data_IF_779657485703
#
_entry.id   IF_779657485703
#
_cell.length_a   1.000
_cell.length_b   1.000
_cell.length_c   1.000
_cell.angle_alpha   90.00
_cell.angle_beta   90.00
_cell.angle_gamma   90.00
#
_symmetry.space_group_name_H-M   'P 1'
#
loop_
_entity.id
_entity.type
_entity.pdbx_description
1 polymer ?
#
# COMPACT_ATOMS: atom_id res chain seq x y z
N UNK A 1 -20.87 -45.43 17.58
CA UNK A 1 -19.86 -44.80 17.28
C UNK A 1 -19.25 -44.18 16.57
N UNK A 2 -18.83 -44.67 15.58
CA UNK A 2 -18.25 -44.35 14.17
C UNK A 2 -19.57 -42.96 13.37
N UNK A 3 -20.71 -43.33 13.43
CA UNK A 3 -21.75 -42.58 12.77
C UNK A 3 -21.46 -40.79 13.83
N UNK A 4 -21.51 -41.33 14.77
CA UNK A 4 -21.71 -40.03 15.89
C UNK A 4 -20.29 -38.78 16.02
N UNK A 5 -18.93 -39.82 15.73
CA UNK A 5 -17.88 -39.08 15.13
C UNK A 5 -17.75 -38.14 14.39
N UNK A 6 -18.71 -39.08 13.23
CA UNK A 6 -18.89 -38.09 11.79
C UNK A 6 -19.68 -36.55 12.02
N UNK A 7 -20.38 -37.01 12.70
CA UNK A 7 -21.70 -35.68 13.45
C UNK A 7 -20.94 -34.98 14.00
N UNK A 8 -20.24 -35.01 14.77
CA UNK A 8 -19.66 -33.78 15.77
C UNK A 8 -18.19 -33.42 14.60
N UNK A 9 -17.37 -34.22 14.21
CA UNK A 9 -16.59 -33.78 13.12
C UNK A 9 -17.24 -32.47 12.08
N UNK A 10 -18.54 -33.03 11.16
CA UNK A 10 -19.13 -31.82 10.99
C UNK A 10 -19.79 -30.93 11.10
N UNK A 11 -19.91 -30.62 12.57
CA UNK A 11 -19.95 -29.69 13.77
C UNK A 11 -18.96 -28.64 13.94
N UNK A 12 -17.59 -29.30 13.99
CA UNK A 12 -16.25 -28.62 14.13
C UNK A 12 -16.38 -27.75 13.31
N UNK A 13 -16.56 -28.11 11.92
CA UNK A 13 -16.27 -27.19 10.17
C UNK A 13 -17.63 -26.12 10.09
N UNK A 14 -18.35 -26.58 10.60
CA UNK A 14 -19.50 -25.74 10.14
C UNK A 14 -19.61 -24.58 11.29
N UNK A 15 -18.65 -24.31 12.53
CA UNK A 15 -18.60 -23.37 13.73
C UNK A 15 -17.46 -22.35 13.16
N UNK A 16 -16.96 -22.34 11.99
CA UNK A 16 -15.45 -21.44 12.24
C UNK A 16 -15.82 -19.83 11.86
N UNK A 17 -15.72 -19.26 12.54
CA UNK A 17 -15.55 -17.89 12.55
C UNK A 17 -14.39 -17.45 11.48
N UNK A 18 -14.80 -17.00 10.55
CA UNK A 18 -13.84 -16.29 9.66
C UNK A 18 -13.54 -14.92 9.54
N UNK A 19 -11.86 -14.23 10.10
CA UNK A 19 -12.02 -13.06 10.57
C UNK A 19 -12.50 -12.25 9.07
N UNK A 20 -13.41 -11.16 9.44
CA UNK A 20 -13.56 -10.28 8.29
C UNK A 20 -12.03 -9.73 7.44
N UNK A 21 -12.59 -9.83 5.90
CA UNK A 21 -11.53 -9.34 5.72
C UNK A 21 -11.91 -7.97 5.18
N UNK A 22 -10.95 -6.62 5.57
CA UNK A 22 -10.87 -5.13 5.13
C UNK A 22 -10.49 -5.06 3.45
N UNK A 23 -10.99 -5.32 2.80
CA UNK A 23 -10.40 -5.29 1.49
C UNK A 23 -10.73 -3.90 1.13
N UNK A 24 -9.67 -3.47 0.59
CA UNK A 24 -9.38 -1.87 0.39
C UNK A 24 -10.19 -1.90 -0.96
N UNK A 25 -10.51 -0.74 -1.14
CA UNK A 25 -11.19 -0.50 -2.71
C UNK A 25 -10.27 -0.76 -3.82
N UNK A 26 -10.54 -1.13 -4.92
CA UNK A 26 -9.97 -1.42 -5.96
C UNK A 26 -8.69 -0.19 -6.78
N UNK A 27 -7.64 0.30 -6.76
CA UNK A 27 -6.81 0.98 -7.50
C UNK A 27 -7.71 1.82 -8.71
N UNK A 28 -7.75 2.64 -8.17
CA UNK A 28 -8.76 3.88 -9.91
C UNK A 28 -7.06 4.70 -10.21
N UNK A 29 -7.58 4.84 -11.23
CA UNK A 29 -6.25 5.95 -12.32
C UNK A 29 -6.78 6.90 -12.07
N UNK A 30 -5.69 7.83 -11.35
CA UNK A 30 -5.62 9.15 -10.68
C UNK A 30 -5.13 9.85 -11.49
N UNK A 31 -3.72 9.47 -12.33
CA UNK A 31 -3.19 10.14 -12.80
C UNK A 31 -1.87 9.90 -13.48
N UNK A 32 -1.53 10.70 -14.42
CA UNK A 32 0.01 10.11 -14.88
C UNK A 32 0.73 11.65 -15.07
N UNK A 33 2.51 11.27 -14.15
CA UNK A 33 3.07 12.01 -14.18
C UNK A 33 4.41 11.79 -14.76
N UNK A 34 5.17 12.40 -15.32
CA UNK A 34 6.70 12.37 -16.11
C UNK A 34 7.38 12.15 -14.69
N UNK A 35 8.51 10.98 -14.70
CA UNK A 35 9.25 11.02 -14.18
C UNK A 35 11.24 11.37 -14.78
N UNK A 36 11.45 11.34 -13.92
CA UNK A 36 13.20 11.00 -15.02
C UNK A 36 14.16 9.83 -14.03
N UNK A 37 14.73 9.07 -14.67
CA UNK A 37 15.79 8.19 -14.61
C UNK A 37 16.82 8.29 -14.54
N UNK A 38 17.79 8.10 -13.34
CA UNK A 38 19.31 7.69 -13.37
C UNK A 38 19.98 6.84 -13.60
N UNK A 39 21.29 6.87 -13.27
CA UNK A 39 21.49 5.67 -13.48
C UNK A 39 21.69 4.64 -11.76
N UNK A 40 21.64 3.46 -12.11
CA UNK A 40 21.34 2.25 -11.54
C UNK A 40 19.85 2.35 -10.92
N UNK A 41 19.04 2.74 -12.08
CA UNK A 41 17.12 2.91 -11.67
C UNK A 41 17.00 4.24 -10.46
N UNK A 42 17.34 5.04 -9.85
CA UNK A 42 17.07 5.82 -9.38
C UNK A 42 15.76 6.86 -10.30
N UNK A 43 14.58 6.76 -9.73
CA UNK A 43 13.69 7.75 -10.04
C UNK A 43 13.48 8.84 -9.61
N UNK A 44 13.25 9.86 -9.99
CA UNK A 44 13.32 11.04 -9.51
C UNK A 44 11.42 11.70 -10.17
N UNK A 45 11.13 11.83 -9.37
CA UNK A 45 9.95 12.83 -9.14
C UNK A 45 10.15 14.40 -9.12
N UNK A 46 9.20 15.18 -9.27
CA UNK A 46 9.26 17.04 -8.99
C UNK A 46 7.64 17.23 -8.71
N UNK A 47 7.44 17.86 -7.91
CA UNK A 47 6.29 17.76 -6.69
C UNK A 47 6.10 19.22 -5.56
N UNK A 48 4.95 19.86 -6.05
CA UNK A 48 5.21 20.97 -5.00
C UNK A 48 4.58 20.43 -3.38
N UNK A 49 5.03 20.92 -2.61
CA UNK A 49 4.91 20.86 -1.03
C UNK A 49 3.66 21.99 -0.87
N UNK A 50 2.31 21.53 -0.70
CA UNK A 50 1.70 22.60 0.53
C UNK A 50 1.27 23.65 -0.87
N UNK A 51 1.30 25.12 -0.10
CA UNK A 51 1.34 26.44 -1.28
C UNK A 51 2.13 26.82 -1.46
N UNK A 52 3.45 26.01 -1.47
CA UNK A 52 4.93 26.40 -1.77
C UNK A 52 5.02 26.01 -3.76
N UNK A 53 5.03 27.39 -4.39
CA UNK A 53 5.08 27.05 -6.00
C UNK A 53 6.25 26.86 -6.92
N UNK A 54 7.11 26.67 -5.81
CA UNK A 54 8.71 25.82 -6.20
C UNK A 54 8.57 24.47 -6.39
N UNK A 55 8.84 23.84 -7.27
CA UNK A 55 9.29 22.24 -6.83
C UNK A 55 10.25 21.89 -6.27
N UNK A 56 9.96 20.58 -5.78
CA UNK A 56 11.26 19.80 -5.43
C UNK A 56 11.89 18.80 -5.84
N UNK A 57 12.90 18.25 -5.87
CA UNK A 57 12.94 16.52 -6.48
C UNK A 57 13.19 15.48 -5.10
N UNK A 58 12.34 14.46 -5.71
CA UNK A 58 12.21 13.59 -4.82
C UNK A 58 12.37 12.05 -5.28
N UNK A 59 12.95 11.25 -4.39
CA UNK A 59 13.61 10.28 -5.00
C UNK A 59 12.42 8.93 -4.92
N UNK A 60 11.73 8.37 -6.01
CA UNK A 60 10.70 7.56 -5.66
C UNK A 60 11.22 6.18 -5.09
N UNK A 61 11.26 6.21 -3.67
CA UNK A 61 11.67 5.19 -2.86
C UNK A 61 10.11 3.67 -2.61
N UNK A 62 10.01 2.75 -3.38
CA UNK A 62 9.01 1.84 -3.11
C UNK A 62 8.96 1.09 -1.94
N UNK A 63 10.37 0.97 -1.62
CA UNK A 63 10.22 0.46 -0.14
C UNK A 63 9.87 1.22 0.86
N UNK A 64 9.28 2.44 1.01
CA UNK A 64 9.37 3.94 2.55
C UNK A 64 7.58 3.89 2.18
N UNK A 65 6.91 3.82 2.94
CA UNK A 65 5.81 4.56 3.50
C UNK A 65 5.43 5.86 4.23
N UNK A 66 6.68 6.36 3.82
CA UNK A 66 6.36 8.49 4.00
C UNK A 66 7.60 8.68 3.08
N UNK A 67 7.32 10.28 3.76
CA UNK A 67 8.20 11.51 2.85
C UNK A 67 9.26 11.99 3.84
N UNK A 68 10.42 12.15 3.60
CA UNK A 68 11.83 12.57 3.92
C UNK A 68 12.11 13.79 3.29
N UNK A 69 12.35 14.71 4.29
CA UNK A 69 12.91 16.33 3.74
C UNK A 69 13.66 16.71 5.05
N UNK A 70 14.41 17.03 4.23
CA UNK A 70 15.69 18.62 5.34
C UNK A 70 14.30 19.20 5.89
N UNK A 71 15.01 19.13 7.41
CA UNK A 71 14.13 20.07 8.36
C UNK A 71 14.09 21.75 8.20
N UNK A 72 15.02 21.85 7.12
CA UNK A 72 15.00 23.24 6.92
C UNK A 72 14.67 23.36 5.75
N UNK A 73 13.97 22.70 4.98
CA UNK A 73 13.22 23.02 3.83
C UNK A 73 12.29 23.57 3.60
N UNK A 74 11.26 23.70 4.84
CA UNK A 74 10.05 24.55 4.87
C UNK A 74 9.80 25.58 6.33
#
# INVERSE_FOLDING_TARGET
MKRTVLFLLAFIILSANAQEEFVAEPSTYITTIPFKMLTGGIIILRATISDYKDSLSFIFDTGSGGISLDSTTV
#
